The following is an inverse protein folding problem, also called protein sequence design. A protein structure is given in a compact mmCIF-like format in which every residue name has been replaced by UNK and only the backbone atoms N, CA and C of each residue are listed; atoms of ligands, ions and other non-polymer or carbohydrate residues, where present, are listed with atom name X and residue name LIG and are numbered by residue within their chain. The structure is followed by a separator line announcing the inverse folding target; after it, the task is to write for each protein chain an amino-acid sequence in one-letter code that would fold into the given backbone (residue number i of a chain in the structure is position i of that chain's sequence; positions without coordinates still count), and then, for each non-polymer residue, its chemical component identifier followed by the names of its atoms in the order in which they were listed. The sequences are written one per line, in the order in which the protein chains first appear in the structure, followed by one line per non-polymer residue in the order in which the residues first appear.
data_IF_058222434608
#
_entry.id   IF_058222434608
#
_cell.length_a   1.000
_cell.length_b   1.000
_cell.length_c   1.000
_cell.angle_alpha   90.00
_cell.angle_beta   90.00
_cell.angle_gamma   90.00
#
_symmetry.space_group_name_H-M   'P 1'
#
loop_
_entity.id
_entity.type
_entity.pdbx_description
1 polymer ?
#
# COMPACT_ATOMS: atom_id res chain seq x y z
N UNK A 1 9.10 -19.87 9.68
CA UNK A 1 8.99 -18.73 9.30
C UNK A 1 9.70 -18.34 7.64
N UNK A 2 8.90 -18.50 6.39
CA UNK A 2 9.19 -18.70 5.00
C UNK A 2 8.95 -17.19 4.06
N UNK A 3 9.78 -16.75 4.20
CA UNK A 3 9.50 -15.64 3.16
C UNK A 3 10.36 -15.52 1.54
N UNK A 4 9.49 -15.06 0.61
CA UNK A 4 9.86 -15.37 -1.07
C UNK A 4 9.65 -13.99 -1.33
N UNK A 5 10.44 -13.26 -2.26
CA UNK A 5 10.20 -12.08 -3.05
C UNK A 5 10.15 -12.05 -4.36
N UNK A 6 10.10 -11.42 -5.33
CA UNK A 6 10.16 -11.59 -6.79
C UNK A 6 10.02 -9.90 -6.67
N UNK A 7 11.16 -9.79 -7.42
CA UNK A 7 11.07 -8.29 -8.15
C UNK A 7 11.78 -8.15 -9.89
N UNK A 8 10.70 -7.43 -10.57
CA UNK A 8 11.27 -7.11 -11.55
C UNK A 8 11.70 -5.75 -12.64
N UNK A 9 12.57 -5.29 -13.20
CA UNK A 9 12.09 -4.34 -14.05
C UNK A 9 12.36 -3.86 -15.34
N UNK A 10 11.76 -3.28 -16.31
CA UNK A 10 12.09 -2.92 -17.53
C UNK A 10 12.03 -1.92 -18.16
N UNK A 11 12.65 -1.52 -19.23
CA UNK A 11 12.73 -0.14 -19.62
C UNK A 11 12.78 -0.27 -20.95
N UNK A 12 11.93 0.67 -21.81
CA UNK A 12 12.13 0.58 -22.99
C UNK A 12 13.61 1.19 -23.76
N UNK A 13 14.25 0.55 -24.89
CA UNK A 13 15.43 1.13 -25.38
C UNK A 13 15.45 2.75 -25.64
N UNK A 14 14.43 3.05 -25.71
CA UNK A 14 14.48 4.87 -26.18
C UNK A 14 14.05 5.53 -24.36
N UNK A 15 13.71 4.72 -23.45
CA UNK A 15 13.26 5.10 -22.15
C UNK A 15 11.98 6.15 -22.18
N UNK A 16 11.40 5.94 -23.14
CA UNK A 16 9.86 6.42 -23.11
C UNK A 16 9.09 5.62 -21.85
N UNK A 17 9.25 3.95 -22.09
CA UNK A 17 8.19 3.53 -21.27
C UNK A 17 8.89 2.61 -20.06
N UNK A 18 8.92 2.36 -19.22
CA UNK A 18 9.19 1.41 -17.74
C UNK A 18 8.30 0.73 -16.74
N UNK A 19 8.47 -0.01 -16.57
CA UNK A 19 7.30 -1.03 -15.41
C UNK A 19 8.36 -1.64 -14.66
N UNK A 20 7.96 -1.64 -13.52
CA UNK A 20 8.33 -2.29 -12.52
C UNK A 20 7.25 -3.30 -11.60
N UNK A 21 7.66 -4.45 -11.29
CA UNK A 21 6.68 -5.37 -10.84
C UNK A 21 7.25 -6.05 -9.58
N UNK A 22 6.64 -6.12 -8.32
CA UNK A 22 6.63 -7.14 -7.52
C UNK A 22 6.13 -8.07 -6.65
N UNK A 23 6.10 -8.92 -6.35
CA UNK A 23 5.26 -9.96 -5.67
C UNK A 23 6.25 -10.23 -4.17
N UNK A 24 5.80 -10.84 -3.21
CA UNK A 24 6.48 -11.43 -2.11
C UNK A 24 4.85 -12.35 -1.31
N UNK A 25 5.69 -13.14 -0.49
CA UNK A 25 4.42 -14.28 0.25
C UNK A 25 5.40 -14.48 1.11
N UNK A 26 4.74 -14.52 2.27
CA UNK A 26 5.24 -14.81 3.68
C UNK A 26 4.30 -15.52 4.51
N UNK A 27 5.10 -16.99 4.82
CA UNK A 27 4.35 -17.76 5.26
C UNK A 27 5.11 -18.48 6.71
N UNK A 28 4.15 -18.16 7.94
CA UNK A 28 4.89 -18.38 9.27
C UNK A 28 4.08 -19.51 10.28
N UNK A 29 4.26 -20.26 10.52
CA UNK A 29 3.61 -21.23 11.44
C UNK A 29 3.63 -19.89 12.89
N UNK A 30 2.34 -20.39 13.64
CA UNK A 30 2.70 -20.12 14.87
C UNK A 30 2.95 -20.63 15.65
N UNK A 31 3.80 -19.86 16.97
CA UNK A 31 4.69 -20.41 17.64
C UNK A 31 4.32 -20.16 19.22
N UNK A 32 4.55 -21.68 19.99
CA UNK A 32 4.15 -21.59 21.27
C UNK A 32 5.35 -21.98 22.21
N UNK A 33 5.83 -21.19 23.05
CA UNK A 33 7.58 -21.13 23.34
C UNK A 33 7.29 -22.23 24.52
N UNK A 34 6.65 -22.19 25.43
CA UNK A 34 6.21 -23.10 26.65
C UNK A 34 5.17 -24.53 26.48
N UNK A 35 5.02 -24.48 25.27
CA UNK A 35 4.17 -25.65 25.12
C UNK A 35 2.84 -25.39 25.85
N UNK A 36 1.88 -24.47 26.44
CA UNK A 36 0.85 -24.85 27.39
C UNK A 36 -0.22 -24.60 26.38
N UNK A 37 -0.59 -24.31 25.10
CA UNK A 37 -1.63 -24.47 23.83
C UNK A 37 -1.71 -23.18 23.58
N UNK A 38 -1.07 -21.86 24.06
CA UNK A 38 -0.97 -20.64 23.68
C UNK A 38 0.13 -20.04 22.89
N UNK A 39 -0.64 -19.44 21.52
CA UNK A 39 0.88 -19.46 20.79
C UNK A 39 0.98 -17.59 21.04
N UNK A 40 2.30 -17.00 21.42
CA UNK A 40 2.95 -16.27 21.66
C UNK A 40 2.88 -15.28 20.35
N UNK A 41 3.71 -16.70 19.36
CA UNK A 41 3.67 -15.47 17.92
C UNK A 41 2.31 -15.98 17.34
N UNK A 42 1.13 -15.60 16.64
CA UNK A 42 0.70 -15.50 15.42
C UNK A 42 0.85 -16.73 14.39
N UNK A 43 0.58 -17.01 13.79
CA UNK A 43 0.28 -17.82 12.56
C UNK A 43 0.23 -16.46 11.55
N UNK A 44 1.24 -16.19 9.97
CA UNK A 44 0.73 -15.47 9.32
C UNK A 44 1.12 -15.82 7.96
N UNK A 45 0.19 -15.60 7.01
CA UNK A 45 -0.01 -15.82 6.06
C UNK A 45 -0.38 -14.31 4.79
N UNK A 46 0.62 -14.38 4.20
CA UNK A 46 0.60 -12.71 3.27
C UNK A 46 1.17 -12.83 2.14
N UNK A 47 0.67 -12.33 1.62
CA UNK A 47 0.58 -12.05 -0.07
C UNK A 47 0.30 -10.72 -0.62
N UNK A 48 1.62 -10.45 -1.02
CA UNK A 48 1.27 -9.08 -1.31
C UNK A 48 1.74 -8.70 -3.17
N UNK A 49 1.09 -8.45 -4.14
CA UNK A 49 1.57 -7.54 -5.67
C UNK A 49 1.41 -6.23 -5.99
N UNK A 50 2.46 -6.10 -6.78
CA UNK A 50 2.66 -4.75 -7.58
C UNK A 50 2.89 -4.46 -8.76
N UNK A 51 2.48 -3.08 -9.09
CA UNK A 51 3.38 -2.57 -10.33
C UNK A 51 3.44 -1.21 -9.97
N UNK A 52 4.69 -0.76 -10.45
CA UNK A 52 4.28 0.70 -11.02
C UNK A 52 5.09 0.48 -12.70
N UNK A 53 4.40 1.60 -13.12
CA UNK A 53 4.77 1.88 -14.77
C UNK A 53 4.96 3.49 -14.35
N UNK A 54 5.52 3.67 -16.00
CA UNK A 54 5.74 4.65 -16.20
C UNK A 54 5.82 5.25 -18.14
N UNK A 55 4.98 6.48 -18.55
CA UNK A 55 4.98 6.80 -19.97
C UNK A 55 5.77 8.18 -19.95
N UNK A 56 6.44 8.35 -20.40
CA UNK A 56 6.93 9.72 -21.25
C UNK A 56 6.02 10.36 -22.10
N UNK A 57 5.02 10.92 -22.38
CA UNK A 57 3.89 11.71 -23.06
C UNK A 57 4.58 12.15 -24.15
N UNK A 58 5.86 12.86 -23.63
CA UNK A 58 6.68 14.00 -24.31
C UNK A 58 7.86 14.03 -23.83
N UNK A 59 9.15 14.84 -24.02
CA UNK A 59 10.38 15.27 -23.81
C UNK A 59 10.07 15.87 -22.08
N UNK A 60 8.56 16.55 -21.95
CA UNK A 60 8.78 17.24 -21.19
C UNK A 60 7.66 16.59 -19.83
N UNK A 61 6.79 15.90 -20.07
CA UNK A 61 5.82 15.10 -19.56
C UNK A 61 5.92 13.69 -19.30
N UNK A 62 5.29 13.12 -18.35
CA UNK A 62 5.51 12.13 -17.93
C UNK A 62 3.88 11.28 -17.03
N UNK A 63 3.65 10.52 -17.87
CA UNK A 63 2.44 9.52 -17.00
C UNK A 63 2.87 8.36 -16.03
N UNK A 64 2.39 8.51 -14.62
CA UNK A 64 3.39 7.26 -14.06
C UNK A 64 2.01 6.35 -13.60
N UNK A 65 1.64 5.26 -13.68
CA UNK A 65 0.59 4.22 -12.98
C UNK A 65 1.44 3.70 -11.70
N UNK A 66 0.38 3.00 -10.70
CA UNK A 66 0.63 2.25 -9.80
C UNK A 66 -0.24 1.78 -9.04
N UNK A 67 -0.12 0.34 -9.13
CA UNK A 67 -1.51 -0.21 -8.57
C UNK A 67 -0.53 -1.54 -7.44
N UNK A 68 -0.97 -1.75 -6.27
CA UNK A 68 -1.16 -2.87 -5.40
C UNK A 68 -2.12 -3.65 -4.72
N UNK A 69 -2.02 -5.02 -4.50
CA UNK A 69 -2.57 -5.96 -3.76
C UNK A 69 -2.02 -6.83 -2.40
N UNK A 70 -2.51 -6.15 -1.26
CA UNK A 70 -1.96 -7.07 -0.21
C UNK A 70 -3.25 -7.91 0.39
N UNK A 71 -2.93 -9.28 0.40
CA UNK A 71 -3.56 -10.35 1.33
C UNK A 71 -3.12 -10.60 2.85
N UNK A 72 -3.91 -10.68 3.52
CA UNK A 72 -3.06 -10.94 4.50
C UNK A 72 -3.73 -12.16 5.85
N UNK A 73 -3.45 -13.09 5.96
CA UNK A 73 -4.35 -13.25 7.19
C UNK A 73 -3.30 -13.75 8.67
N UNK A 74 -3.74 -13.40 9.50
CA UNK A 74 -3.26 -13.97 11.13
C UNK A 74 -4.73 -14.41 11.82
N UNK A 75 -3.63 -15.34 12.54
CA UNK A 75 -4.33 -16.07 13.85
C UNK A 75 -3.24 -16.67 14.83
N UNK A 76 -3.81 -15.91 15.71
CA UNK A 76 -3.26 -16.07 17.34
C UNK A 76 -4.19 -16.86 18.45
N UNK A 77 -3.51 -17.25 19.22
CA UNK A 77 -4.27 -17.49 20.85
C UNK A 77 -4.32 -18.64 21.11
N UNK A 78 -5.21 -19.44 21.93
CA UNK A 78 -5.44 -21.25 21.92
C UNK A 78 -5.83 -21.72 20.86
N UNK A 79 -5.93 -23.09 20.63
CA UNK A 79 -6.43 -23.69 20.10
C UNK A 79 -7.20 -23.39 18.33
N UNK A 80 -5.84 -23.48 17.71
CA UNK A 80 -5.71 -22.76 16.54
C UNK A 80 -7.11 -23.71 15.63
N UNK A 81 -6.50 -24.95 15.66
CA UNK A 81 -7.64 -25.70 15.09
C UNK A 81 -8.86 -25.49 15.08
N UNK A 82 -9.68 -24.57 15.84
CA UNK A 82 -11.00 -24.53 15.97
C UNK A 82 -11.79 -23.45 15.35
N UNK A 83 -12.79 -22.45 15.19
CA UNK A 83 -12.85 -21.48 15.18
C UNK A 83 -13.11 -20.57 15.89
N UNK A 84 -12.84 -19.07 15.71
CA UNK A 84 -11.66 -18.39 16.77
C UNK A 84 -12.82 -18.23 18.34
N UNK A 85 -14.10 -18.67 17.93
CA UNK A 85 -15.16 -18.12 19.19
C UNK A 85 -15.66 -19.33 20.14
N UNK A 86 -15.01 -20.41 19.18
CA UNK A 86 -14.72 -21.98 19.93
C UNK A 86 -13.41 -21.50 21.10
N UNK A 87 -12.21 -21.10 20.91
CA UNK A 87 -11.38 -20.60 21.47
C UNK A 87 -11.51 -20.54 23.07
N UNK A 88 -10.76 -20.45 23.88
CA UNK A 88 -10.72 -19.41 25.26
C UNK A 88 -10.14 -17.67 25.02
N UNK A 89 -9.17 -18.07 24.17
CA UNK A 89 -8.85 -16.41 23.48
C UNK A 89 -8.23 -16.98 22.48
N UNK A 90 -8.74 -15.86 21.98
CA UNK A 90 -8.22 -15.86 19.96
C UNK A 90 -8.39 -14.46 19.34
N UNK A 91 -7.27 -14.28 18.59
CA UNK A 91 -6.67 -13.07 17.61
C UNK A 91 -7.54 -14.03 16.40
N UNK A 92 -7.88 -13.31 15.03
CA UNK A 92 -7.96 -13.43 13.84
C UNK A 92 -8.24 -12.14 13.17
N UNK A 93 -7.31 -12.31 11.96
CA UNK A 93 -7.64 -10.78 11.01
C UNK A 93 -7.60 -11.16 9.80
N UNK A 94 -7.76 -10.95 9.06
CA UNK A 94 -8.15 -11.07 7.79
C UNK A 94 -8.10 -9.61 7.03
N UNK A 95 -7.41 -9.18 6.29
CA UNK A 95 -6.95 -8.18 5.18
C UNK A 95 -6.84 -8.52 3.87
N UNK A 96 -7.71 -7.65 3.40
CA UNK A 96 -7.50 -7.55 1.92
C UNK A 96 -7.95 -5.50 1.58
N UNK A 97 -6.27 -5.40 0.93
CA UNK A 97 -6.07 -3.86 0.99
C UNK A 97 -5.45 -3.71 -0.83
N UNK A 98 -6.36 -3.13 -1.84
CA UNK A 98 -6.03 -2.45 -3.11
C UNK A 98 -5.84 -0.95 -2.79
N UNK A 99 -4.66 -0.31 -3.10
CA UNK A 99 -4.28 0.68 -3.33
C UNK A 99 -3.71 1.17 -4.99
N UNK A 100 -3.75 2.05 -5.61
CA UNK A 100 -2.88 2.37 -6.77
C UNK A 100 -3.30 4.04 -6.44
N UNK A 101 -2.82 4.70 -8.02
CA UNK A 101 -2.90 5.47 -8.24
C UNK A 101 -2.21 6.19 -9.86
N UNK A 102 -2.86 7.25 -10.11
CA UNK A 102 -2.49 7.99 -11.13
C UNK A 102 -1.44 9.23 -11.25
N UNK A 103 -0.22 9.63 -11.65
CA UNK A 103 0.50 11.05 -11.80
C UNK A 103 0.97 11.49 -12.94
N UNK A 104 0.22 12.55 -13.30
CA UNK A 104 1.07 13.65 -14.56
C UNK A 104 1.88 14.36 -13.77
N UNK A 105 2.96 14.76 -14.51
CA UNK A 105 3.99 15.68 -14.56
C UNK A 105 3.89 16.27 -15.75
N UNK A 106 4.23 17.63 -15.62
CA UNK A 106 4.35 18.27 -16.83
C UNK A 106 5.37 19.64 -16.36
N UNK A 107 6.28 20.05 -17.50
CA UNK A 107 7.31 20.99 -17.13
C UNK A 107 7.46 21.93 -18.69
N UNK A 108 7.53 23.12 -18.29
CA UNK A 108 7.92 23.87 -19.67
C UNK A 108 9.30 23.42 -20.16
N UNK A 109 9.62 23.66 -21.32
CA UNK A 109 10.82 23.24 -21.96
C UNK A 109 12.37 24.42 -21.38
N UNK A 110 11.85 25.03 -20.47
CA UNK A 110 12.87 25.79 -19.53
C UNK A 110 12.99 25.45 -17.99
N UNK A 111 12.10 24.49 -17.29
CA UNK A 111 12.09 23.53 -16.48
C UNK A 111 11.97 24.47 -15.07
N UNK A 112 11.48 25.67 -15.29
CA UNK A 112 10.63 26.60 -14.64
C UNK A 112 9.35 26.48 -13.90
N UNK A 113 8.35 26.25 -14.96
CA UNK A 113 7.44 25.32 -14.78
C UNK A 113 7.30 24.06 -14.55
N UNK A 114 6.21 23.47 -12.95
CA UNK A 114 6.20 22.49 -13.47
C UNK A 114 4.92 22.16 -12.55
N UNK A 115 3.97 21.41 -13.73
CA UNK A 115 2.55 21.26 -13.13
C UNK A 115 2.50 19.83 -12.46
N UNK A 116 2.60 18.83 -11.59
CA UNK A 116 1.81 18.01 -10.81
C UNK A 116 0.41 17.63 -10.54
N UNK A 117 -0.15 16.55 -11.75
CA UNK A 117 -1.47 16.14 -11.45
C UNK A 117 -1.45 14.86 -10.66
N UNK A 118 -2.29 14.85 -9.63
CA UNK A 118 -2.16 13.11 -9.32
C UNK A 118 -3.66 12.49 -8.59
N UNK A 119 -3.68 11.80 -8.48
CA UNK A 119 -5.16 10.74 -8.05
C UNK A 119 -4.77 9.48 -7.51
N UNK A 120 -5.08 9.17 -6.31
CA UNK A 120 -4.67 8.11 -5.56
C UNK A 120 -5.82 7.80 -4.98
N UNK A 121 -5.96 5.68 -4.87
CA UNK A 121 -7.09 5.48 -3.75
C UNK A 121 -6.82 4.26 -3.14
N UNK A 122 -7.30 4.28 -2.15
CA UNK A 122 -7.09 2.86 -1.37
C UNK A 122 -8.44 2.22 -1.00
N UNK A 123 -8.22 0.82 -0.95
CA UNK A 123 -9.62 0.06 -0.64
C UNK A 123 -9.40 -0.93 0.95
N UNK A 124 -9.96 -0.92 1.73
CA UNK A 124 -9.52 -1.79 2.51
C UNK A 124 -10.79 -2.30 3.06
N UNK A 125 -10.62 -3.79 3.21
CA UNK A 125 -11.39 -4.88 3.52
C UNK A 125 -10.67 -5.61 4.79
N UNK A 126 -11.47 -5.60 5.86
CA UNK A 126 -10.37 -6.33 6.88
C UNK A 126 -11.91 -7.14 8.05
N UNK A 127 -11.86 -8.35 8.14
CA UNK A 127 -12.50 -9.12 9.04
C UNK A 127 -11.55 -9.50 10.63
N UNK A 128 -12.11 -9.30 11.58
CA UNK A 128 -11.61 -9.38 12.54
C UNK A 128 -12.08 -9.96 13.42
N UNK A 129 -11.73 -10.74 14.75
CA UNK A 129 -11.98 -11.47 15.65
C UNK A 129 -10.91 -11.35 16.62
N UNK A 130 -11.56 -10.67 17.94
CA UNK A 130 -10.56 -10.18 19.32
C UNK A 130 -11.68 -10.76 20.78
N UNK A 131 -11.16 -11.89 21.12
CA UNK A 131 -11.65 -12.41 21.72
C UNK A 131 -11.76 -13.46 23.05
N UNK A 132 -11.69 -13.26 24.34
CA UNK A 132 -11.91 -14.24 24.95
C UNK A 132 -13.34 -15.41 25.57
N UNK A 133 -12.59 -16.35 26.69
CA UNK A 133 -14.07 -17.15 27.08
C UNK A 133 -15.40 -17.17 26.17
N UNK A 134 -14.80 -17.66 24.70
CA UNK A 134 -15.95 -18.10 23.62
C UNK A 134 -16.90 -17.39 22.97
N UNK A 135 -16.26 -16.08 23.05
CA UNK A 135 -17.57 -15.11 22.67
C UNK A 135 -17.89 -15.13 21.33
N UNK A 136 -18.65 -15.20 20.65
CA UNK A 136 -19.53 -15.32 19.60
C UNK A 136 -19.32 -13.89 18.75
N UNK A 137 -19.62 -13.15 20.06
CA UNK A 137 -19.56 -11.94 19.43
C UNK A 137 -18.61 -10.56 19.11
N UNK A 138 -17.63 -11.49 19.29
CA UNK A 138 -16.41 -10.72 19.23
C UNK A 138 -15.89 -10.19 18.03
N UNK A 139 -16.97 -10.92 17.19
CA UNK A 139 -16.30 -10.48 15.37
C UNK A 139 -16.04 -9.11 14.89
N UNK A 140 -15.52 -8.56 14.68
CA UNK A 140 -15.54 -7.14 13.42
C UNK A 140 -15.18 -7.33 12.22
N UNK A 141 -16.08 -6.21 11.73
CA UNK A 141 -16.07 -6.34 10.29
C UNK A 141 -16.12 -4.52 9.96
N UNK A 142 -14.83 -3.99 8.87
CA UNK A 142 -14.05 -2.81 8.67
C UNK A 142 -14.22 -3.10 7.30
N UNK A 143 -14.90 -1.93 6.43
CA UNK A 143 -14.85 -1.36 4.87
C UNK A 143 -14.65 -0.08 5.06
N UNK A 144 -13.23 0.15 5.00
CA UNK A 144 -12.65 1.52 4.16
C UNK A 144 -12.33 1.52 2.62
N UNK A 145 -12.59 3.37 2.81
CA UNK A 145 -12.51 3.44 0.60
C UNK A 145 -11.79 5.09 1.08
N UNK A 146 -10.70 5.31 0.96
CA UNK A 146 -9.64 6.79 0.45
C UNK A 146 -9.64 6.95 -0.70
N UNK A 147 -10.08 8.13 -1.76
CA UNK A 147 -9.52 8.32 -2.68
C UNK A 147 -9.24 10.10 -2.11
N UNK A 148 -8.04 10.23 -3.11
CA UNK A 148 -7.62 11.13 -3.23
C UNK A 148 -7.31 11.57 -4.32
N UNK A 149 -7.16 13.17 -4.85
CA UNK A 149 -6.91 14.12 -5.83
C UNK A 149 -6.34 14.80 -5.75
N UNK A 150 -5.45 15.46 -6.15
CA UNK A 150 -4.34 17.16 -6.18
C UNK A 150 -4.37 17.26 -7.12
N UNK A 151 -3.76 19.01 -7.03
CA UNK A 151 -3.13 19.63 -8.24
C UNK A 151 -1.53 20.23 -7.45
N UNK A 152 -0.69 20.09 -7.97
CA UNK A 152 0.64 21.02 -7.62
C UNK A 152 0.90 21.93 -8.38
N UNK A 153 1.40 23.06 -8.36
CA UNK A 153 1.81 24.09 -9.36
C UNK A 153 3.49 24.63 -8.77
N UNK A 154 4.66 24.61 -9.25
CA UNK A 154 5.94 25.23 -8.89
C UNK A 154 6.69 25.57 -9.89
N UNK A 155 7.08 26.97 -9.59
CA UNK A 155 7.57 27.95 -10.12
C UNK A 155 9.17 28.11 -9.93
N UNK A 156 9.94 27.55 -10.39
CA UNK A 156 11.73 28.03 -9.91
C UNK A 156 11.99 29.78 -10.83
N UNK A 157 12.32 30.31 -9.78
CA UNK A 157 13.05 31.92 -9.39
C UNK A 157 14.41 31.72 -10.27
N UNK A 158 15.23 31.85 -11.20
CA UNK A 158 16.48 32.26 -11.24
C UNK A 158 17.35 32.83 -9.77
N UNK A 159 17.10 33.73 -9.46
CA UNK A 159 16.85 34.69 -7.96
C UNK A 159 15.60 35.05 -7.55
N UNK A 160 15.06 35.15 -6.50
CA UNK A 160 14.50 36.01 -5.68
C UNK A 160 14.89 36.64 -4.60
N UNK A 161 15.06 37.78 -4.33
CA UNK A 161 15.99 38.65 -3.62
C UNK A 161 18.10 38.02 -4.07
N UNK A 162 18.42 37.27 -3.46
CA UNK A 162 20.07 36.60 -3.73
C UNK A 162 20.32 35.51 -3.73
N UNK A 163 19.20 34.65 -3.38
CA UNK A 163 19.24 32.97 -4.05
C UNK A 163 18.13 32.37 -5.12
N UNK A 164 18.70 31.55 -5.65
CA UNK A 164 17.42 30.64 -6.53
C UNK A 164 16.20 30.19 -5.41
N UNK A 165 15.48 30.36 -5.54
CA UNK A 165 14.32 29.96 -4.89
C UNK A 165 12.71 29.34 -5.62
N UNK A 166 12.13 28.34 -4.88
CA UNK A 166 11.12 27.58 -5.54
C UNK A 166 9.54 28.20 -4.91
N UNK A 167 8.23 28.98 -5.71
CA UNK A 167 7.39 28.74 -5.04
C UNK A 167 7.12 27.70 -5.44
N UNK A 168 6.10 27.55 -4.86
CA UNK A 168 5.08 25.92 -4.90
C UNK A 168 3.41 26.42 -4.56
N UNK A 169 2.53 26.15 -5.04
CA UNK A 169 1.16 26.21 -4.61
C UNK A 169 0.16 24.64 -5.28
N UNK A 170 -0.65 24.28 -4.43
CA UNK A 170 -1.34 23.01 -4.57
C UNK A 170 -2.82 23.01 -3.85
N UNK A 171 -3.64 22.16 -4.71
CA UNK A 171 -4.98 22.10 -3.67
C UNK A 171 -5.11 20.54 -4.19
N UNK A 172 -5.62 19.96 -2.99
CA UNK A 172 -6.09 18.86 -2.70
C UNK A 172 -7.13 17.94 -1.97
N UNK A 173 -8.04 16.97 -2.49
CA UNK A 173 -9.57 16.58 -2.00
C UNK A 173 -9.17 15.54 -1.87
N UNK A 174 -9.45 14.54 -0.54
CA UNK A 174 -9.47 13.49 0.03
C UNK A 174 -10.81 13.99 0.40
N UNK A 175 -11.42 11.81 0.48
CA UNK A 175 -12.40 11.54 0.56
C UNK A 175 -12.03 10.12 1.43
N UNK A 176 -12.93 10.22 2.74
CA UNK A 176 -12.79 8.79 3.21
C UNK A 176 -13.98 7.85 3.67
#
# INVERSE_FOLDING_TARGET
DISTSLNASFVSNDYRAGAYVFGMIRDRDAYDRNDDGFSEIPTINSETIGFRTYYKTSAYSKLTAEYHHIREFRRGGDNLDVPPHEAEIAEKTRHGINGGGLRFDLFSKDYRHKLNLYTSFQGIRRSSYYGAGKDPNAYGRTIDNTFVAGAQYAYSFRKLLFLPSQLTAGVEFNNT
#
